data_IF_398897490342
#
_entry.id   IF_398897490342
#
_cell.length_a   1.000
_cell.length_b   1.000
_cell.length_c   1.000
_cell.angle_alpha   90.00
_cell.angle_beta   90.00
_cell.angle_gamma   90.00
#
_symmetry.space_group_name_H-M   'P 1'
#
loop_
_entity.id
_entity.type
_entity.pdbx_description
1 polymer ?
#
# COMPACT_ATOMS: atom_id res chain seq x y z
N UNK A 1 -10.52 -17.67 15.26
CA UNK A 1 -10.79 -17.59 13.96
C UNK A 1 -10.83 -16.58 13.09
N UNK A 2 -10.18 -16.77 12.13
CA UNK A 2 -9.52 -14.91 11.48
C UNK A 2 -10.41 -15.26 10.22
N UNK A 3 -11.64 -14.11 10.44
CA UNK A 3 -12.48 -14.06 9.63
C UNK A 3 -12.25 -14.04 7.82
N UNK A 4 -11.85 -15.02 7.78
CA UNK A 4 -11.87 -14.87 5.89
C UNK A 4 -13.18 -13.41 5.26
N UNK A 5 -12.76 -12.57 5.26
CA UNK A 5 -13.60 -11.45 4.68
C UNK A 5 -13.47 -11.80 3.51
N UNK A 6 -14.48 -12.50 2.30
CA UNK A 6 -14.62 -12.75 1.03
C UNK A 6 -15.10 -11.84 0.19
N UNK A 7 -14.36 -10.51 0.62
CA UNK A 7 -15.01 -9.21 0.15
C UNK A 7 -14.26 -9.15 -1.68
N UNK A 8 -15.50 -9.39 -2.49
CA UNK A 8 -14.79 -9.29 -3.42
C UNK A 8 -14.26 -8.36 -4.12
N UNK A 9 -12.78 -8.08 -4.73
CA UNK A 9 -11.65 -6.67 -4.76
C UNK A 9 -13.07 -5.72 -5.48
N UNK A 10 -12.55 -5.05 -5.33
CA UNK A 10 -13.46 -2.81 -5.94
C UNK A 10 -13.13 -3.52 -7.14
N UNK A 11 -13.51 -2.77 -8.05
CA UNK A 11 -13.22 -2.99 -9.73
C UNK A 11 -12.93 -1.52 -10.33
N UNK A 12 -13.61 -0.33 -9.09
CA UNK A 12 -13.17 0.83 -9.59
C UNK A 12 -12.53 1.60 -8.27
N UNK A 13 -12.24 2.76 -8.55
CA UNK A 13 -11.56 3.98 -6.93
C UNK A 13 -13.10 4.25 -6.60
N UNK A 14 -14.17 4.18 -7.29
CA UNK A 14 -15.21 4.46 -6.04
C UNK A 14 -16.06 3.39 -5.29
N UNK A 15 -15.42 2.51 -5.69
CA UNK A 15 -15.77 1.12 -4.74
C UNK A 15 -14.99 1.25 -3.73
N UNK A 16 -13.92 1.13 -4.37
CA UNK A 16 -12.75 1.11 -3.21
C UNK A 16 -12.83 2.21 -2.22
N UNK A 17 -13.03 3.43 -2.54
CA UNK A 17 -13.03 4.46 -1.02
C UNK A 17 -14.59 4.29 -0.72
N UNK A 18 -15.28 3.88 -0.77
CA UNK A 18 -17.07 3.40 0.14
C UNK A 18 -16.51 2.24 0.95
N UNK A 19 -15.77 1.59 0.52
CA UNK A 19 -15.08 0.40 1.43
C UNK A 19 -14.13 0.80 2.17
N UNK A 20 -13.62 1.96 2.13
CA UNK A 20 -12.01 2.71 3.03
C UNK A 20 -12.21 3.97 3.21
N UNK A 21 -13.42 4.10 3.90
CA UNK A 21 -13.60 5.94 4.19
C UNK A 21 -12.53 6.17 5.48
N UNK A 22 -11.20 5.70 5.78
CA UNK A 22 -10.23 6.16 5.98
C UNK A 22 -9.17 6.75 4.77
N UNK A 23 -9.17 6.36 3.85
CA UNK A 23 -8.72 6.63 3.23
C UNK A 23 -8.79 8.06 2.66
N UNK A 24 -8.08 9.19 2.69
CA UNK A 24 -8.57 10.63 2.33
C UNK A 24 -8.14 10.81 0.61
N UNK A 25 -8.78 11.94 0.39
CA UNK A 25 -8.86 12.29 -1.13
C UNK A 25 -8.97 14.02 -1.18
N UNK A 26 -8.32 14.45 -1.82
CA UNK A 26 -7.80 15.87 -2.60
C UNK A 26 -6.95 16.53 -1.88
N UNK A 27 -6.97 18.02 -2.44
CA UNK A 27 -5.51 18.98 -1.94
C UNK A 27 -5.83 19.07 -0.36
N UNK A 28 -6.66 18.97 0.69
CA UNK A 28 -6.33 19.16 2.40
C UNK A 28 -5.35 17.76 3.37
N UNK A 29 -5.71 16.69 1.88
CA UNK A 29 -5.14 15.67 2.48
C UNK A 29 -3.77 15.92 2.01
N UNK A 30 -4.15 16.23 1.16
CA UNK A 30 -2.50 16.31 0.39
C UNK A 30 -1.09 17.49 1.03
N UNK A 31 -2.18 18.23 1.64
CA UNK A 31 -1.58 19.40 2.68
C UNK A 31 -1.19 18.57 3.66
N UNK A 32 -2.26 17.84 4.49
CA UNK A 32 -1.83 16.71 5.70
C UNK A 32 -0.65 15.78 5.60
N UNK A 33 -0.48 15.07 4.33
CA UNK A 33 0.48 14.27 3.74
C UNK A 33 1.64 15.30 4.18
N UNK A 34 1.51 16.35 3.61
CA UNK A 34 3.23 17.13 3.39
C UNK A 34 3.29 16.50 4.81
N UNK A 35 2.30 17.84 5.54
CA UNK A 35 3.25 17.67 7.19
C UNK A 35 3.19 16.35 8.10
N UNK A 36 2.76 15.55 7.60
CA UNK A 36 2.84 14.48 8.29
C UNK A 36 4.79 14.10 7.97
N UNK A 37 5.22 13.79 6.57
CA UNK A 37 6.45 13.90 6.02
C UNK A 37 7.31 15.07 6.52
N UNK A 38 7.16 16.17 6.54
CA UNK A 38 7.95 17.66 7.70
C UNK A 38 7.80 16.97 9.43
N UNK A 39 7.30 16.49 10.27
CA UNK A 39 7.31 16.44 11.83
C UNK A 39 7.04 14.99 12.31
N UNK A 40 6.79 13.90 11.25
CA UNK A 40 6.88 12.58 12.19
C UNK A 40 8.12 12.08 11.65
N UNK A 41 8.31 10.74 12.64
CA UNK A 41 9.17 9.78 12.28
C UNK A 41 8.29 8.84 11.54
N UNK A 42 8.06 8.36 10.04
CA UNK A 42 7.81 8.37 9.48
C UNK A 42 7.96 6.98 8.43
N UNK A 43 7.56 6.24 7.82
CA UNK A 43 7.91 5.69 6.65
C UNK A 43 6.52 5.12 5.92
N UNK A 44 6.51 5.60 4.63
CA UNK A 44 5.18 5.87 3.44
C UNK A 44 5.59 4.07 2.33
N UNK A 45 4.57 3.60 2.28
CA UNK A 45 4.52 2.71 1.17
C UNK A 45 3.30 3.83 0.06
N UNK A 46 3.82 3.38 -1.31
CA UNK A 46 3.27 4.21 -2.43
C UNK A 46 2.94 3.09 -3.57
N UNK A 47 2.19 2.71 -3.72
CA UNK A 47 1.42 1.65 -4.76
C UNK A 47 0.61 2.52 -5.60
N UNK A 48 0.95 2.26 -7.07
CA UNK A 48 -0.54 2.22 -8.09
C UNK A 48 -1.53 0.99 -7.82
N UNK A 49 -2.58 1.68 -7.58
CA UNK A 49 -3.68 0.60 -6.96
C UNK A 49 -5.33 0.57 -8.43
N UNK A 50 -5.01 1.59 -8.59
CA UNK A 50 -5.96 1.41 -10.53
C UNK A 50 -4.99 2.53 -11.69
N UNK A 51 -5.00 2.05 -12.79
CA UNK A 51 -4.55 2.94 -13.98
C UNK A 51 -4.35 4.74 -13.35
N UNK A 52 -5.30 5.11 -12.91
CA UNK A 52 -5.27 6.55 -12.69
C UNK A 52 -5.18 7.23 -11.06
N UNK A 53 -4.78 6.13 -10.49
CA UNK A 53 -4.49 5.72 -9.14
C UNK A 53 -3.73 5.65 -8.43
N UNK A 54 -2.68 6.51 -7.58
CA UNK A 54 -1.83 5.90 -6.53
C UNK A 54 -2.09 6.40 -5.09
N UNK A 55 -2.19 5.02 -4.45
CA UNK A 55 -2.42 4.73 -2.81
C UNK A 55 -0.81 5.42 -2.10
N UNK A 56 -0.79 6.39 -1.37
CA UNK A 56 0.12 6.38 -0.04
C UNK A 56 -0.57 6.37 1.14
N UNK A 57 0.42 5.51 1.54
CA UNK A 57 -0.10 5.08 3.02
C UNK A 57 1.39 5.53 4.48
N UNK A 58 1.23 6.28 4.84
CA UNK A 58 2.35 6.10 5.69
C UNK A 58 1.99 5.33 7.33
N UNK A 59 3.02 5.03 7.86
CA UNK A 59 3.14 3.95 9.27
C UNK A 59 4.30 4.44 10.08
N UNK A 60 3.61 4.82 11.27
CA UNK A 60 4.11 5.15 12.30
C UNK A 60 5.50 4.50 12.21
N UNK A 61 7.05 4.88 12.47
CA UNK A 61 8.52 4.80 12.68
C UNK A 61 8.51 3.30 13.76
N UNK A 62 8.32 3.77 14.93
CA UNK A 62 8.07 3.28 16.12
C UNK A 62 7.19 1.72 16.31
N UNK A 63 5.26 1.98 16.40
CA UNK A 63 4.77 1.25 16.17
C UNK A 63 4.50 0.45 14.90
N UNK A 64 4.98 1.04 13.44
CA UNK A 64 4.90 0.36 12.78
C UNK A 64 3.41 0.47 12.01
N UNK A 65 2.84 1.02 12.97
CA UNK A 65 1.14 1.33 12.66
C UNK A 65 0.54 2.40 11.45
N UNK A 66 -0.26 2.11 10.39
CA UNK A 66 -1.23 3.17 9.57
C UNK A 66 -1.77 4.08 10.21
N UNK A 67 -1.17 5.28 10.17
CA UNK A 67 -1.41 6.80 10.49
C UNK A 67 -1.55 7.85 9.68
N UNK A 68 -1.87 7.50 8.66
CA UNK A 68 -2.25 8.01 7.62
C UNK A 68 -2.69 7.23 5.97
N UNK A 69 -3.72 7.42 4.83
CA UNK A 69 -3.38 7.10 4.01
C UNK A 69 -4.56 7.81 2.92
N UNK A 70 -3.92 7.98 1.76
CA UNK A 70 -4.47 9.19 1.02
C UNK A 70 -4.36 8.63 -1.00
N UNK A 71 -5.28 8.10 -1.16
CA UNK A 71 -5.50 8.15 -2.49
C UNK A 71 -5.77 9.66 -3.63
N UNK A 72 -4.74 9.66 -4.11
CA UNK A 72 -4.04 10.53 -5.51
C UNK A 72 -4.87 10.30 -6.46
N UNK A 73 -6.58 10.27 -6.99
CA UNK A 73 -7.10 9.83 -7.87
C UNK A 73 -6.72 11.27 -9.57
N UNK A 74 -6.07 10.58 -10.31
CA UNK A 74 -6.26 11.55 -11.15
C UNK A 74 -4.92 12.35 -11.82
N UNK A 75 -3.99 12.24 -10.54
CA UNK A 75 -2.86 12.96 -10.01
C UNK A 75 -1.59 12.26 -11.05
N UNK A 76 -1.51 13.18 -12.26
CA UNK A 76 -0.81 12.76 -13.36
C UNK A 76 0.99 12.87 -12.67
N UNK A 77 0.73 14.05 -12.14
CA UNK A 77 2.51 13.64 -11.27
C UNK A 77 3.01 12.97 -10.38
N UNK A 78 2.05 12.46 -9.44
CA UNK A 78 2.07 10.98 -8.53
C UNK A 78 2.38 10.18 -9.36
N UNK A 79 1.40 9.67 -10.64
CA UNK A 79 1.38 9.03 -11.83
C UNK A 79 3.10 8.61 -12.32
N UNK A 80 3.36 9.81 -12.59
CA UNK A 80 4.78 10.21 -13.16
C UNK A 80 5.99 9.58 -12.27
N UNK A 81 6.32 10.02 -11.42
CA UNK A 81 6.73 9.89 -10.08
C UNK A 81 7.20 8.38 -9.82
N UNK A 82 5.97 7.87 -9.12
CA UNK A 82 5.61 6.18 -8.85
C UNK A 82 6.58 5.42 -10.10
N UNK A 83 6.30 5.94 -11.54
CA UNK A 83 6.49 5.01 -12.32
C UNK A 83 8.11 5.48 -12.34
N UNK A 84 9.00 6.70 -12.11
CA UNK A 84 10.16 6.41 -12.42
C UNK A 84 10.96 5.81 -11.53
N UNK A 85 10.19 5.58 -9.83
CA UNK A 85 10.81 5.07 -8.81
C UNK A 85 10.63 3.33 -9.09
N UNK A 86 9.65 2.88 -9.07
CA UNK A 86 9.09 1.94 -9.53
C UNK A 86 9.98 0.66 -10.70
N UNK A 87 10.83 1.90 -11.33
CA UNK A 87 11.45 1.32 -12.18
C UNK A 87 10.60 0.41 -13.64
N UNK A 88 12.09 -0.79 -13.74
CA UNK A 88 11.06 -1.36 -15.00
C UNK A 88 10.60 -3.34 -14.37
N UNK A 89 11.14 -3.05 -13.29
CA UNK A 89 10.32 -4.60 -12.11
C UNK A 89 9.29 -3.69 -12.36
N UNK A 90 8.43 -4.33 -12.96
CA UNK A 90 7.36 -4.49 -12.81
C UNK A 90 6.99 -5.47 -11.76
N UNK A 91 6.41 -5.28 -10.50
CA UNK A 91 6.16 -6.20 -9.54
C UNK A 91 5.32 -7.08 -9.97
N UNK A 92 5.30 -8.21 -10.02
CA UNK A 92 4.66 -8.94 -10.92
C UNK A 92 4.68 -10.09 -10.07
N UNK A 93 2.76 -9.98 -9.47
CA UNK A 93 2.53 -11.32 -8.76
C UNK A 93 2.23 -12.48 -9.46
N UNK A 94 3.21 -13.30 -9.43
CA UNK A 94 2.91 -14.66 -10.34
C UNK A 94 1.91 -15.95 -9.79
N UNK A 95 0.38 -15.24 -9.32
CA UNK A 95 -0.33 -15.85 -9.69
C UNK A 95 -1.50 -15.99 -10.52
N UNK A 96 -2.46 -16.57 -10.58
CA UNK A 96 -3.05 -17.53 -11.64
C UNK A 96 -4.00 -16.38 -12.41
N UNK A 97 -4.43 -15.21 -11.24
CA UNK A 97 -5.57 -14.37 -11.75
C UNK A 97 -4.70 -13.67 -12.54
N UNK A 98 -3.24 -12.80 -12.52
CA UNK A 98 -2.72 -12.00 -13.66
C UNK A 98 -2.88 -12.66 -14.98
N UNK A 99 -3.34 -14.26 -15.08
CA UNK A 99 -3.16 -14.69 -16.79
C UNK A 99 -4.55 -13.72 -17.70
N UNK A 100 -5.73 -13.94 -16.62
CA UNK A 100 -6.44 -13.30 -17.30
C UNK A 100 -7.06 -12.06 -17.04
N UNK A 101 -6.12 -11.06 -15.79
CA UNK A 101 -6.54 -9.74 -15.17
C UNK A 101 -5.55 -8.97 -15.51
N UNK A 102 -4.72 -9.21 -16.19
CA UNK A 102 -3.32 -8.35 -16.25
C UNK A 102 -2.47 -8.03 -15.07
N UNK A 103 -1.36 -6.89 -14.86
CA UNK A 103 -0.40 -6.63 -14.42
C UNK A 103 -0.87 -6.16 -13.08
N UNK A 104 -2.34 -5.63 -13.13
CA UNK A 104 -3.05 -4.48 -12.28
C UNK A 104 -3.96 -5.34 -11.48
N UNK A 105 -4.40 -7.00 -11.88
CA UNK A 105 -5.33 -7.63 -11.13
C UNK A 105 -5.06 -7.80 -9.51
N UNK A 106 -3.76 -7.12 -8.85
CA UNK A 106 -3.36 -7.27 -7.50
C UNK A 106 -3.58 -6.41 -6.78
N UNK A 107 -3.67 -5.09 -7.70
CA UNK A 107 -3.99 -4.23 -6.53
C UNK A 107 -4.85 -2.81 -6.57
N UNK A 108 -6.29 -3.42 -6.09
CA UNK A 108 -7.20 -2.76 -5.87
C UNK A 108 -8.01 -2.51 -4.39
N UNK A 109 -7.19 -3.40 -3.85
CA UNK A 109 -7.48 -3.65 -2.02
C UNK A 109 -6.25 -3.80 -1.69
N UNK A 110 -5.58 -2.91 -1.88
CA UNK A 110 -3.88 -2.75 -1.00
C UNK A 110 -3.93 -2.57 0.75
N UNK A 111 -4.83 -2.14 0.79
CA UNK A 111 -5.53 -1.90 2.56
C UNK A 111 -5.45 -2.78 3.78
N UNK A 112 -5.34 -4.09 3.44
CA UNK A 112 -5.41 -4.74 4.33
C UNK A 112 -4.21 -5.31 5.11
N UNK A 113 -4.52 -5.67 6.57
CA UNK A 113 -3.87 -5.73 7.86
C UNK A 113 -2.78 -6.30 7.18
N UNK A 114 -1.03 -5.22 7.53
CA UNK A 114 -0.24 -5.57 8.07
C UNK A 114 -0.38 -7.12 8.85
N UNK A 115 0.37 -7.79 8.37
CA UNK A 115 0.96 -9.10 9.15
C UNK A 115 2.20 -7.82 9.90
N UNK A 116 2.25 -8.06 10.98
CA UNK A 116 3.23 -7.22 12.37
C UNK A 116 4.32 -8.12 11.50
N UNK A 117 5.15 -7.26 11.23
CA UNK A 117 6.43 -7.82 11.13
C UNK A 117 7.70 -8.83 11.67
N UNK A 118 7.40 -9.78 11.62
CA UNK A 118 7.57 -11.55 12.51
C UNK A 118 9.15 -11.21 12.01
N UNK A 119 10.06 -10.33 11.74
CA UNK A 119 11.33 -11.03 11.51
C UNK A 119 12.03 -11.88 12.80
N UNK A 120 12.50 -12.98 13.09
CA UNK A 120 13.35 -13.67 14.03
C UNK A 120 14.81 -13.69 14.01
N UNK A 121 15.32 -13.19 12.61
CA UNK A 121 16.52 -13.02 12.49
C UNK A 121 17.10 -11.81 12.55
N UNK A 122 16.35 -11.04 12.44
CA UNK A 122 16.59 -9.67 13.10
C UNK A 122 16.11 -8.55 14.32
N UNK A 123 15.29 -9.79 14.88
CA UNK A 123 14.47 -9.00 16.11
C UNK A 123 15.07 -8.23 17.26
N UNK A 124 16.61 -8.42 17.14
CA UNK A 124 17.46 -8.05 18.20
C UNK A 124 18.10 -6.47 17.82
N UNK A 125 17.98 -6.37 16.31
CA UNK A 125 18.48 -5.18 15.81
C UNK A 125 17.41 -4.01 16.62
N UNK A 126 18.21 -3.02 16.59
CA UNK A 126 17.35 -1.29 17.19
C UNK A 126 16.66 -1.40 15.73
N UNK A 127 17.40 -1.18 14.40
CA UNK A 127 16.40 -0.90 13.21
C UNK A 127 16.28 -2.35 12.16
N UNK A 128 14.93 -2.35 11.39
CA UNK A 128 14.75 -3.07 10.79
C UNK A 128 15.80 -3.18 9.22
N UNK A 129 15.88 -4.18 9.01
CA UNK A 129 16.75 -4.84 7.72
C UNK A 129 16.38 -4.26 6.53
N UNK A 130 16.75 -3.24 5.91
CA UNK A 130 16.34 -2.89 4.24
C UNK A 130 15.88 -3.68 3.34
N UNK A 131 16.86 -5.12 3.21
CA UNK A 131 16.91 -5.86 2.57
C UNK A 131 15.90 -7.20 2.90
N UNK A 132 15.64 -7.79 3.94
CA UNK A 132 14.29 -8.31 4.67
C UNK A 132 13.07 -8.12 4.68
N UNK A 133 12.37 -8.48 3.81
CA UNK A 133 11.17 -8.78 3.89
C UNK A 133 9.87 -8.87 4.69
N UNK A 134 10.86 -9.97 5.91
CA UNK A 134 10.33 -9.91 7.31
C UNK A 134 10.38 -9.16 8.42
N UNK A 135 11.27 -7.90 7.69
CA UNK A 135 11.51 -7.09 8.78
C UNK A 135 10.62 -5.68 8.59
N UNK A 136 9.61 -6.01 7.16
CA UNK A 136 8.74 -5.04 7.03
C UNK A 136 7.07 -5.67 6.82
N UNK A 137 6.19 -4.82 7.38
CA UNK A 137 4.81 -5.24 7.58
C UNK A 137 4.46 -5.87 6.28
N UNK A 138 4.55 -7.11 6.00
CA UNK A 138 3.65 -7.53 4.78
C UNK A 138 1.54 -6.95 4.60
N UNK A 139 1.87 -5.91 3.89
CA UNK A 139 0.52 -5.74 3.40
C UNK A 139 0.16 -6.67 2.47
N UNK A 140 -0.87 -7.15 2.85
CA UNK A 140 -1.63 -8.62 1.53
C UNK A 140 -3.29 -8.11 1.53
N UNK A 141 -2.92 -7.00 0.93
CA UNK A 141 -3.54 -6.14 0.14
C UNK A 141 -4.11 -6.85 -0.77
N UNK A 142 -3.64 -7.52 -1.97
CA UNK A 142 -4.00 -8.11 -3.23
C UNK A 142 -4.70 -9.25 -2.78
N UNK A 143 -5.11 -10.01 -4.34
CA UNK A 143 -5.98 -10.44 -4.58
C UNK A 143 -5.38 -11.76 -4.69
N UNK A 144 -4.40 -11.83 -4.82
CA UNK A 144 -3.25 -13.23 -4.41
C UNK A 144 -3.71 -14.23 -3.45
N UNK A 145 -4.63 -15.04 -3.39
CA UNK A 145 -4.76 -15.79 -2.39
C UNK A 145 -3.56 -16.97 -2.87
N UNK A 146 -3.25 -16.90 -2.27
CA UNK A 146 -2.00 -18.21 -2.10
C UNK A 146 -2.39 -19.28 -2.21
#
# INVERSE_FOLDING_TARGET
>A
MATQNTSTPSKTIHEFLQRHPEVKTGPQAKAELEVIHDTGDTFCEITQIFDNTILHQDYDGDSRKRVFALALVDDAQALARYKEEAGDEDVMCGCKAREKEGAEHSLHESIVVVKEAECEEHKELDEPNPDCSACWPLLSGSNCRW
#
